data_IF_557520193657
#
_entry.id   IF_557520193657
#
_cell.length_a   1.000
_cell.length_b   1.000
_cell.length_c   1.000
_cell.angle_alpha   90.00
_cell.angle_beta   90.00
_cell.angle_gamma   90.00
#
_symmetry.space_group_name_H-M   'P 1'
#
loop_
_entity.id
_entity.type
_entity.pdbx_description
1 polymer ?
#
# COMPACT_ATOMS: atom_id res chain seq x y z
N UNK A 1 3.45 -5.42 -7.80
CA UNK A 1 3.95 -5.03 -6.50
C UNK A 1 3.20 -6.13 -5.88
N UNK A 2 1.74 -6.43 -5.92
CA UNK A 2 1.76 -7.69 -5.04
C UNK A 2 2.02 -9.04 -4.82
N UNK A 3 3.02 -9.31 -5.19
CA UNK A 3 3.84 -10.83 -5.45
C UNK A 3 4.80 -10.43 -4.78
N UNK A 4 5.13 -9.15 -4.41
CA UNK A 4 7.00 -8.13 -3.71
C UNK A 4 7.06 -9.45 -2.63
N UNK A 5 6.23 -9.70 -1.46
CA UNK A 5 6.85 -9.79 -0.28
C UNK A 5 7.03 -11.73 -0.50
N UNK A 6 6.24 -12.21 -1.51
CA UNK A 6 6.96 -13.95 -1.28
C UNK A 6 7.90 -14.31 -2.12
N UNK A 7 7.97 -13.04 -3.33
CA UNK A 7 9.67 -12.92 -4.15
C UNK A 7 10.90 -12.63 -3.19
N UNK A 8 10.43 -11.90 -2.21
CA UNK A 8 11.39 -11.68 -1.38
C UNK A 8 11.97 -12.42 -0.24
N UNK A 9 10.84 -14.06 -0.05
CA UNK A 9 11.33 -14.71 0.85
C UNK A 9 11.39 -16.08 0.10
N UNK A 10 11.64 -15.72 -0.96
CA UNK A 10 11.53 -17.05 -2.02
C UNK A 10 10.76 -18.19 -1.68
N UNK A 11 9.64 -17.89 -1.91
CA UNK A 11 8.28 -18.61 -1.58
C UNK A 11 7.47 -18.74 -2.63
N UNK A 12 7.68 -18.32 -3.93
CA UNK A 12 6.74 -17.57 -5.13
C UNK A 12 5.83 -18.98 -5.17
N UNK A 13 6.10 -20.32 -5.23
CA UNK A 13 5.69 -21.47 -6.01
C UNK A 13 5.16 -22.42 -4.79
N UNK A 14 5.12 -21.87 -3.18
CA UNK A 14 4.96 -22.45 -2.29
C UNK A 14 3.43 -22.51 -1.61
N UNK A 15 3.05 -21.36 -2.13
CA UNK A 15 1.36 -20.86 -1.68
C UNK A 15 0.41 -20.50 -2.73
N UNK A 16 -0.61 -21.01 -2.20
CA UNK A 16 -2.07 -20.06 -3.51
C UNK A 16 -2.33 -19.22 -2.66
N UNK A 17 -3.01 -18.22 -3.04
CA UNK A 17 -3.34 -17.27 -2.65
C UNK A 17 -4.52 -16.97 -3.46
N UNK A 18 -5.74 -16.67 -2.46
CA UNK A 18 -7.17 -16.09 -2.84
C UNK A 18 -7.44 -14.84 -1.64
N UNK A 19 -8.17 -13.90 -2.15
CA UNK A 19 -8.00 -12.86 -1.90
C UNK A 19 -9.56 -11.68 -2.18
N UNK A 20 -10.30 -11.33 -1.43
CA UNK A 20 -11.04 -10.74 -1.76
C UNK A 20 -10.72 -9.16 -1.46
N UNK A 21 -10.61 -8.17 -2.54
CA UNK A 21 -10.39 -6.54 -2.38
C UNK A 21 -11.57 -6.20 -2.49
N UNK A 22 -12.14 -4.60 -2.24
CA UNK A 22 -12.97 -3.99 -2.28
C UNK A 22 -12.23 -2.31 -1.91
N UNK A 23 -12.99 -1.58 -3.49
CA UNK A 23 -12.89 0.03 -3.21
C UNK A 23 -11.29 -0.04 -3.51
N UNK A 24 -11.09 1.43 -3.60
CA UNK A 24 -10.11 2.07 -4.60
C UNK A 24 -9.80 1.96 -5.63
N UNK A 25 -8.62 1.99 -6.52
CA UNK A 25 -7.88 2.00 -7.50
C UNK A 25 -7.11 0.74 -7.88
N UNK A 26 -7.19 0.32 -9.14
CA UNK A 26 -5.98 -0.94 -9.53
C UNK A 26 -4.64 -1.02 -8.99
N UNK A 27 -4.39 0.38 -8.79
CA UNK A 27 -2.26 0.08 -8.36
C UNK A 27 -2.63 -0.01 -6.32
N UNK A 28 -4.09 0.77 -5.86
CA UNK A 28 -4.00 1.22 -4.36
C UNK A 28 -4.88 -0.63 -4.10
N UNK A 29 -5.75 -1.53 -4.42
CA UNK A 29 -5.79 -2.69 -4.41
C UNK A 29 -4.21 -3.84 -4.14
N UNK A 30 -3.42 -3.59 -5.85
CA UNK A 30 -2.21 -4.64 -5.77
C UNK A 30 -1.55 -4.09 -4.43
N UNK A 31 -1.33 -2.68 -4.01
CA UNK A 31 -0.71 -2.48 -2.32
C UNK A 31 -1.41 -3.35 -1.26
N UNK A 32 -2.39 -2.96 -1.18
CA UNK A 32 -3.31 -3.48 -0.25
C UNK A 32 -3.41 -5.25 -0.12
N UNK A 33 -3.34 -6.04 -1.23
CA UNK A 33 -3.03 -7.32 -1.23
C UNK A 33 -1.67 -7.86 -0.74
N UNK A 34 -0.76 -6.62 -1.30
CA UNK A 34 0.85 -7.03 -0.62
C UNK A 34 0.89 -6.87 0.39
N UNK A 35 0.14 -6.08 1.18
CA UNK A 35 0.47 -5.91 2.70
C UNK A 35 -0.30 -6.78 3.49
N UNK A 36 -1.28 -7.47 2.79
CA UNK A 36 -1.62 -8.34 3.73
C UNK A 36 -1.28 -10.14 3.10
N UNK A 37 -0.44 -10.19 2.37
CA UNK A 37 0.24 -11.47 2.24
C UNK A 37 1.27 -11.06 3.00
N UNK A 38 1.93 -10.14 3.09
CA UNK A 38 3.12 -9.77 4.31
C UNK A 38 2.67 -9.78 5.41
N UNK A 39 1.87 -9.82 5.96
CA UNK A 39 0.89 -10.35 7.75
C UNK A 39 0.41 -11.77 7.94
N UNK A 40 -0.13 -12.05 6.71
CA UNK A 40 -0.01 -14.00 5.91
C UNK A 40 0.97 -14.58 6.47
N UNK A 41 2.09 -13.94 5.84
CA UNK A 41 3.44 -14.76 5.95
C UNK A 41 3.85 -14.31 7.70
N UNK A 42 3.83 -13.45 8.40
CA UNK A 42 4.17 -13.24 9.33
C UNK A 42 3.67 -14.46 10.37
N UNK A 43 2.11 -14.51 10.32
CA UNK A 43 0.84 -15.46 10.98
C UNK A 43 1.68 -17.23 10.87
N UNK A 44 1.99 -17.03 9.61
CA UNK A 44 2.66 -18.82 9.44
C UNK A 44 3.79 -18.82 10.09
N UNK A 45 4.76 -17.74 10.12
CA UNK A 45 6.43 -18.09 10.62
C UNK A 45 6.28 -16.88 11.33
N UNK A 46 6.73 -16.48 12.63
CA UNK A 46 7.07 -15.14 13.33
C UNK A 46 8.52 -14.82 12.74
N UNK A 47 9.03 -15.59 12.50
CA UNK A 47 10.93 -15.22 12.02
C UNK A 47 10.45 -14.81 10.87
N UNK A 48 10.01 -14.35 9.94
CA UNK A 48 9.72 -13.87 8.99
C UNK A 48 9.79 -12.01 9.18
N UNK A 49 9.26 -11.87 10.46
CA UNK A 49 8.93 -10.49 10.29
C UNK A 49 10.04 -9.89 10.86
N UNK A 50 11.43 -10.12 11.13
CA UNK A 50 12.76 -9.08 10.79
C UNK A 50 12.87 -9.06 9.50
N UNK A 51 13.18 -9.93 8.52
CA UNK A 51 13.13 -9.46 7.30
C UNK A 51 11.43 -8.87 6.64
N UNK A 52 10.89 -8.95 6.92
CA UNK A 52 9.95 -8.37 6.23
C UNK A 52 9.57 -6.88 6.56
N UNK A 53 9.92 -7.04 7.52
CA UNK A 53 9.90 -5.15 8.76
C UNK A 53 11.26 -4.62 7.71
N UNK A 54 12.42 -5.09 7.85
CA UNK A 54 13.76 -4.58 6.85
C UNK A 54 13.27 -4.34 5.28
N UNK A 55 12.48 -4.80 4.57
CA UNK A 55 11.91 -4.60 3.45
C UNK A 55 10.79 -3.90 3.35
N UNK A 56 10.07 -3.04 4.46
CA UNK A 56 9.35 -2.19 4.39
C UNK A 56 7.45 -2.57 4.14
N UNK A 57 7.46 -3.88 3.71
CA UNK A 57 6.01 -4.30 3.59
C UNK A 57 5.36 -4.96 4.80
N UNK A 58 5.59 -4.48 6.11
CA UNK A 58 4.57 -4.32 7.21
C UNK A 58 4.32 -3.30 7.52
N UNK A 59 4.96 -1.89 6.75
CA UNK A 59 4.31 -0.83 6.97
C UNK A 59 2.74 0.02 6.44
N UNK A 60 1.53 0.04 6.50
CA UNK A 60 0.74 1.00 5.74
C UNK A 60 1.01 2.17 5.61
N UNK A 61 1.19 1.91 4.11
CA UNK A 61 0.84 3.95 3.40
C UNK A 61 0.17 4.48 4.31
N UNK A 62 0.44 5.46 5.18
CA UNK A 62 -0.38 6.03 5.84
C UNK A 62 -0.81 7.27 4.48
N UNK A 63 -0.67 8.01 3.71
CA UNK A 63 -0.57 8.85 2.96
C UNK A 63 -2.69 9.09 2.30
N UNK A 64 -3.32 9.59 2.37
CA UNK A 64 -4.51 9.87 2.24
C UNK A 64 -4.59 11.43 0.89
N UNK A 65 -5.76 11.16 0.38
CA UNK A 65 -6.02 12.30 -0.88
C UNK A 65 -6.36 13.61 0.00
N UNK A 66 -5.51 14.72 0.11
CA UNK A 66 -5.71 15.83 1.11
C UNK A 66 -7.28 16.33 0.73
N UNK A 67 -7.95 16.76 1.54
CA UNK A 67 -9.56 17.42 1.61
C UNK A 67 -8.93 18.77 1.03
N UNK A 68 -10.28 19.18 -0.28
CA UNK A 68 -10.52 20.46 -0.47
C UNK A 68 -10.40 21.72 0.27
N UNK A 69 -9.65 22.54 0.46
CA UNK A 69 -9.41 23.98 0.92
C UNK A 69 -10.85 24.99 0.45
N UNK A 70 -11.38 25.46 1.60
CA UNK A 70 -12.15 26.92 0.81
C UNK A 70 -11.32 27.37 -0.11
N UNK A 71 -12.06 28.69 -0.76
CA UNK A 71 -10.99 29.37 -2.07
C UNK A 71 -9.85 28.57 -3.34
N UNK A 72 -9.68 27.43 -2.51
CA UNK A 72 -8.51 26.98 -3.22
C UNK A 72 -9.45 26.06 -4.85
N UNK A 73 -9.30 25.81 -5.85
CA UNK A 73 -9.61 25.14 -6.81
C UNK A 73 -9.25 23.84 -6.55
N UNK A 74 -8.20 23.27 -5.97
CA UNK A 74 -8.06 21.62 -5.40
C UNK A 74 -7.38 22.27 -4.22
N UNK A 75 -6.93 20.40 -3.03
CA UNK A 75 -5.98 20.89 -2.27
C UNK A 75 -5.41 21.25 -1.68
N UNK A 76 -4.82 22.47 -2.57
CA UNK A 76 -3.49 23.20 -2.48
C UNK A 76 -3.69 24.30 -3.80
N UNK A 77 -4.02 23.75 -4.87
CA UNK A 77 -4.14 25.03 -5.72
C UNK A 77 -4.93 26.17 -5.69
N UNK A 78 -4.20 27.66 -5.54
CA UNK A 78 -4.79 28.83 -5.76
C UNK A 78 -4.99 29.37 -6.79
N UNK A 79 -6.39 29.82 -6.91
CA UNK A 79 -5.90 30.38 -8.70
C UNK A 79 -5.20 31.37 -8.54
N UNK A 80 -5.42 32.26 -9.87
CA UNK A 80 -3.81 32.88 -10.58
C UNK A 80 -4.54 34.16 -9.89
N UNK A 81 -3.41 34.85 -9.24
CA UNK A 81 -3.30 36.09 -8.90
C UNK A 81 -3.12 37.18 -9.70
N UNK A 82 -4.03 37.82 -9.47
CA UNK A 82 -3.71 39.41 -10.40
C UNK A 82 -3.59 40.36 -9.66
N UNK A 83 -2.27 41.07 -10.24
CA UNK A 83 -1.98 42.35 -8.96
C UNK A 83 -2.74 43.44 -10.44
N UNK A 84 -2.96 44.81 -10.24
CA UNK A 84 -3.69 45.93 -11.35
C UNK A 84 -2.46 45.38 -12.43
#
# INVERSE_FOLDING_TARGET
TAIAPLVTMECLDKFKISAIVKGGGLHAQAQALSHGIARALVLFNPDFRKRLKKAGYLTRDPRMRERKKFGLKRARKAPQWQKR
#
